data_IF_520166573962
#
_entry.id   IF_520166573962
#
_cell.length_a   1.000
_cell.length_b   1.000
_cell.length_c   1.000
_cell.angle_alpha   90.00
_cell.angle_beta   90.00
_cell.angle_gamma   90.00
#
_symmetry.space_group_name_H-M   'P 1'
#
loop_
_entity.id
_entity.type
_entity.pdbx_description
1 polymer ?
#
# COMPACT_ATOMS: atom_id res chain seq x y z
N UNK A 1 62.86 -23.98 27.35
CA UNK A 1 61.84 -23.36 28.64
C UNK A 1 61.50 -22.49 28.97
N UNK A 2 59.64 -22.00 28.78
CA UNK A 2 58.95 -21.15 29.04
C UNK A 2 59.52 -19.73 28.92
N UNK A 3 58.98 -19.07 27.68
CA UNK A 3 57.40 -18.51 27.68
C UNK A 3 57.48 -16.67 28.34
N UNK A 4 57.43 -15.72 27.20
CA UNK A 4 56.24 -15.18 26.92
C UNK A 4 56.29 -13.98 27.54
N UNK A 5 55.54 -12.67 27.35
CA UNK A 5 54.84 -11.97 27.53
C UNK A 5 55.12 -10.27 26.27
N UNK A 6 54.43 -10.69 24.84
CA UNK A 6 53.39 -10.19 23.92
C UNK A 6 52.85 -8.73 24.78
N UNK A 7 53.06 -8.04 23.75
CA UNK A 7 52.45 -6.34 24.39
C UNK A 7 51.30 -6.21 23.39
N UNK A 8 50.04 -6.48 23.71
CA UNK A 8 48.61 -6.28 23.17
C UNK A 8 48.54 -4.48 22.78
N UNK A 9 48.37 -4.55 21.43
CA UNK A 9 48.33 -3.58 21.05
C UNK A 9 46.63 -3.45 20.73
N UNK A 10 46.22 -2.40 21.26
CA UNK A 10 44.44 -2.50 21.21
C UNK A 10 44.39 -1.37 20.10
N UNK A 11 44.02 -2.24 18.75
CA UNK A 11 42.72 -1.64 17.56
C UNK A 11 41.82 -1.53 18.13
N UNK A 12 40.66 -0.33 18.53
CA UNK A 12 39.69 -0.46 18.19
C UNK A 12 39.55 0.31 16.58
N UNK A 13 39.14 -1.06 16.05
CA UNK A 13 38.38 -1.31 14.51
C UNK A 13 36.75 -0.61 14.71
N UNK A 14 36.32 0.74 14.32
CA UNK A 14 35.37 0.97 13.88
C UNK A 14 34.12 0.34 13.63
N UNK A 15 33.34 0.19 14.56
CA UNK A 15 32.03 -0.90 13.80
C UNK A 15 31.40 0.27 12.50
N UNK A 16 32.28 -0.04 11.61
CA UNK A 16 30.94 0.84 10.69
C UNK A 16 29.69 -0.20 10.51
N UNK A 17 28.94 0.57 11.00
CA UNK A 17 27.57 -0.29 10.78
C UNK A 17 26.50 0.81 9.44
N UNK A 18 26.91 0.24 8.30
CA UNK A 18 26.08 0.46 7.41
C UNK A 18 24.19 0.10 7.57
N UNK A 19 24.08 0.79 8.57
CA UNK A 19 23.11 1.18 8.15
C UNK A 19 22.76 1.52 6.82
N UNK A 20 22.60 0.22 5.96
CA UNK A 20 20.93 1.07 4.47
C UNK A 20 19.86 1.41 5.11
N UNK A 21 20.12 3.06 5.17
CA UNK A 21 18.62 3.95 5.25
C UNK A 21 17.87 3.56 4.08
N UNK A 22 17.17 2.47 3.38
CA UNK A 22 16.42 1.93 3.01
C UNK A 22 15.38 3.51 3.34
N UNK A 23 15.54 4.54 2.00
CA UNK A 23 14.38 5.51 2.16
C UNK A 23 13.05 4.81 1.43
N UNK A 24 12.10 4.12 2.56
CA UNK A 24 10.85 3.82 2.82
C UNK A 24 9.87 4.70 3.16
N UNK A 25 9.49 5.66 2.35
CA UNK A 25 8.84 6.77 2.63
C UNK A 25 7.09 5.79 2.40
N UNK A 26 6.56 5.62 3.29
CA UNK A 26 5.33 4.97 2.76
C UNK A 26 4.30 5.33 1.47
N UNK A 27 4.10 4.57 0.75
CA UNK A 27 3.25 4.97 -0.33
C UNK A 27 1.91 5.42 -0.22
N UNK A 28 1.44 5.27 0.67
CA UNK A 28 -0.07 5.43 1.15
C UNK A 28 0.09 5.80 2.88
N UNK A 29 -0.76 7.15 2.99
CA UNK A 29 -0.08 7.69 4.10
C UNK A 29 -1.97 8.17 4.71
N UNK A 30 -2.41 8.08 5.46
CA UNK A 30 -3.52 8.93 6.52
C UNK A 30 -4.51 8.32 7.13
N UNK A 31 -5.44 8.85 7.60
CA UNK A 31 -6.36 8.01 8.85
C UNK A 31 -7.26 7.24 8.36
N UNK A 32 -7.35 5.89 9.17
CA UNK A 32 -8.66 5.16 9.64
C UNK A 32 -9.26 5.39 10.58
N UNK A 33 -10.45 6.08 10.73
CA UNK A 33 -11.45 6.79 12.29
C UNK A 33 -10.30 7.34 12.69
N UNK A 34 -9.75 7.32 14.15
CA UNK A 34 -8.74 8.23 14.57
C UNK A 34 -7.45 7.69 14.37
N UNK A 35 -7.30 6.94 13.91
CA UNK A 35 -5.88 5.98 13.90
C UNK A 35 -4.93 6.26 12.65
N UNK A 36 -3.74 6.87 12.84
CA UNK A 36 -2.99 6.88 11.57
C UNK A 36 -1.85 5.85 10.97
N UNK A 37 -2.58 5.95 9.79
CA UNK A 37 -1.56 4.69 9.64
C UNK A 37 -0.88 4.58 8.08
N UNK A 38 0.43 4.32 7.78
CA UNK A 38 1.38 4.27 6.72
C UNK A 38 0.85 2.43 5.89
N UNK A 39 0.84 2.48 4.60
CA UNK A 39 1.16 1.02 4.25
C UNK A 39 1.93 1.51 2.74
N UNK A 40 2.51 0.21 2.64
CA UNK A 40 3.78 0.68 1.83
C UNK A 40 3.50 -0.90 0.70
N UNK A 41 3.78 -0.04 -0.67
CA UNK A 41 3.70 -0.85 -1.57
C UNK A 41 5.21 -1.81 -1.70
N UNK A 42 4.54 -3.54 -1.71
CA UNK A 42 6.29 -4.03 -1.25
C UNK A 42 5.78 -4.55 -2.94
N UNK A 43 7.40 -5.20 -3.25
CA UNK A 43 8.02 -5.54 -4.90
C UNK A 43 9.08 -6.68 -4.17
N UNK A 44 8.39 -8.25 -4.94
CA UNK A 44 9.29 -9.17 -4.43
C UNK A 44 9.60 -9.37 -5.87
N UNK A 45 11.19 -8.98 -6.21
CA UNK A 45 11.33 -9.47 -7.98
C UNK A 45 11.12 -8.55 -8.43
N UNK A 46 10.55 -9.17 -9.56
CA UNK A 46 9.65 -8.65 -10.88
C UNK A 46 8.26 -7.83 -10.49
N UNK A 47 7.92 -8.76 -9.39
CA UNK A 47 6.39 -8.43 -9.09
C UNK A 47 6.41 -7.18 -8.15
N UNK A 48 5.33 -6.44 -8.36
CA UNK A 48 4.83 -5.46 -7.30
C UNK A 48 3.33 -5.74 -6.86
N UNK A 49 2.90 -5.36 -5.91
CA UNK A 49 1.58 -5.67 -5.02
C UNK A 49 0.72 -4.48 -5.83
N UNK A 50 1.78 -3.58 -6.73
CA UNK A 50 0.77 -2.15 -7.25
C UNK A 50 1.18 -2.81 -8.85
N UNK A 51 0.13 -3.05 -9.11
CA UNK A 51 -0.29 -3.36 -11.05
C UNK A 51 -0.83 -2.90 -11.88
N UNK A 52 -0.78 -2.61 -12.90
CA UNK A 52 -1.75 -1.79 -13.85
C UNK A 52 -1.87 -2.73 -15.67
N UNK A 53 -3.39 -2.88 -15.91
CA UNK A 53 -3.41 -3.38 -16.82
C UNK A 53 -3.71 -2.32 -18.38
N UNK A 54 -4.22 -2.69 -19.37
CA UNK A 54 -4.67 -1.86 -20.51
C UNK A 54 -6.47 -2.63 -21.02
N UNK A 55 -7.07 -2.19 -20.56
CA UNK A 55 -8.60 -3.15 -21.32
C UNK A 55 -9.46 -2.22 -22.05
N UNK A 56 -9.08 -1.98 -23.66
CA UNK A 56 -9.26 -1.44 -24.57
C UNK A 56 -8.63 0.28 -24.26
N UNK A 57 -9.75 1.11 -23.75
CA UNK A 57 -9.25 2.44 -23.81
C UNK A 57 -8.91 2.98 -22.29
N UNK A 58 -9.38 1.63 -21.46
CA UNK A 58 -9.06 1.32 -19.72
C UNK A 58 -8.05 1.58 -19.06
N UNK A 59 -7.58 2.30 -18.55
CA UNK A 59 -6.18 1.18 -17.49
C UNK A 59 -7.30 1.00 -16.08
N UNK A 60 -6.78 -0.23 -15.95
CA UNK A 60 -7.15 -0.98 -14.38
C UNK A 60 -6.06 -0.81 -13.77
N UNK A 61 -5.73 -0.28 -12.49
CA UNK A 61 -5.01 -0.45 -11.30
C UNK A 61 -5.53 -1.01 -10.05
N UNK A 62 -4.93 -1.76 -10.03
CA UNK A 62 -4.74 -2.77 -8.34
C UNK A 62 -3.45 -2.21 -7.75
N UNK A 63 -3.71 -2.46 -6.55
CA UNK A 63 -3.23 -2.18 -5.47
C UNK A 63 -3.31 -2.28 -4.56
N UNK A 64 -2.45 -3.03 -3.26
CA UNK A 64 -2.14 -3.46 -2.21
C UNK A 64 -1.31 -2.73 -1.09
N UNK A 65 -1.59 -1.59 0.03
CA UNK A 65 -0.82 -1.81 1.02
C UNK A 65 -0.81 -2.26 1.74
N UNK A 66 0.56 -2.65 2.33
CA UNK A 66 0.52 -3.49 3.50
C UNK A 66 1.28 -2.19 4.87
N UNK A 67 1.16 -2.84 5.80
CA UNK A 67 1.21 -1.90 7.24
C UNK A 67 2.64 -2.48 7.43
N UNK A 68 3.13 -3.88 7.28
CA UNK A 68 4.43 -4.23 7.49
C UNK A 68 5.17 -3.84 6.26
N UNK A 69 6.13 -2.98 6.06
CA UNK A 69 7.20 -2.60 5.12
C UNK A 69 8.17 -3.99 4.67
N UNK A 70 8.16 -4.78 4.63
CA UNK A 70 8.74 -6.42 4.45
C UNK A 70 7.65 -7.28 4.22
N UNK A 71 6.61 -7.53 4.93
CA UNK A 71 5.75 -8.84 4.82
C UNK A 71 4.51 -8.55 4.15
N UNK A 72 4.29 -9.64 3.33
CA UNK A 72 2.91 -9.43 2.08
C UNK A 72 1.68 -10.17 3.23
N UNK A 73 1.75 -9.43 4.13
CA UNK A 73 0.35 -9.70 5.42
C UNK A 73 -0.48 -8.82 5.35
N UNK A 74 -1.87 -9.51 4.78
CA UNK A 74 -2.72 -8.24 4.29
C UNK A 74 -3.48 -8.16 5.53
N UNK A 75 -2.86 -8.11 7.23
CA UNK A 75 -3.26 -7.78 8.33
C UNK A 75 -3.28 -6.21 8.06
N UNK A 76 -4.56 -5.59 8.54
CA UNK A 76 -4.80 -4.41 7.86
C UNK A 76 -4.31 -4.16 6.64
N UNK A 77 -4.38 -4.46 5.70
CA UNK A 77 -3.89 -3.92 4.58
C UNK A 77 -4.96 -3.28 3.58
N UNK A 78 -4.46 -1.78 2.87
CA UNK A 78 -5.37 -1.29 1.81
C UNK A 78 -5.26 -1.52 0.57
N UNK A 79 -6.38 -2.11 0.46
CA UNK A 79 -6.16 -2.53 -1.40
C UNK A 79 -7.24 -1.23 -2.05
N UNK A 80 -6.69 -1.15 -3.21
CA UNK A 80 -7.86 -0.03 -3.66
C UNK A 80 -7.49 -0.88 -5.39
N UNK A 81 -8.77 -0.40 -5.82
CA UNK A 81 -8.81 -0.75 -7.70
C UNK A 81 -9.51 0.76 -8.07
N UNK A 82 -8.31 1.24 -9.12
CA UNK A 82 -9.09 2.72 -9.67
C UNK A 82 -9.10 2.06 -11.25
N UNK A 83 -10.26 2.63 -12.00
CA UNK A 83 -10.27 2.36 -13.12
C UNK A 83 -10.52 3.99 -13.85
N UNK A 84 -8.97 4.11 -15.11
CA UNK A 84 -8.93 5.61 -15.43
C UNK A 84 -9.14 5.06 -16.95
N UNK A 85 -10.18 6.21 -17.29
CA UNK A 85 -10.28 6.57 -19.58
C UNK A 85 -9.56 7.95 -19.54
N UNK A 86 -8.95 8.35 -20.19
CA UNK A 86 -8.02 9.28 -20.85
C UNK A 86 -7.84 9.93 -19.76
N UNK A 87 -7.13 9.40 -18.95
CA UNK A 87 -6.63 10.06 -17.76
C UNK A 87 -7.67 10.58 -16.67
N UNK A 88 -9.33 10.22 -16.74
CA UNK A 88 -9.92 10.68 -15.90
C UNK A 88 -10.79 9.32 -14.96
N UNK A 89 -10.79 9.74 -14.06
CA UNK A 89 -11.01 8.93 -13.28
C UNK A 89 -12.68 8.02 -13.29
N UNK A 90 -12.84 6.84 -13.73
CA UNK A 90 -14.05 6.67 -14.09
C UNK A 90 -14.88 5.51 -12.68
N UNK A 91 -14.14 5.11 -12.09
CA UNK A 91 -14.72 4.11 -10.89
C UNK A 91 -13.14 3.57 -9.83
N UNK A 92 -13.93 3.82 -8.49
CA UNK A 92 -12.84 4.19 -7.41
C UNK A 92 -13.27 2.69 -6.52
N UNK A 93 -12.26 1.51 -5.57
CA UNK A 93 -12.88 0.79 -5.22
C UNK A 93 -11.81 0.62 -3.80
N UNK A 94 -12.20 1.09 -2.12
CA UNK A 94 -11.55 0.46 -1.23
C UNK A 94 -11.94 -0.17 -0.58
N UNK A 95 -11.03 -1.27 0.07
CA UNK A 95 -10.82 -2.24 0.93
C UNK A 95 -10.01 -2.32 1.70
N UNK A 96 -10.55 -2.18 3.30
CA UNK A 96 -9.76 -2.35 4.35
C UNK A 96 -9.78 -4.06 5.24
N UNK A 97 -8.86 -4.73 5.27
CA UNK A 97 -8.85 -6.04 5.34
C UNK A 97 -8.91 -5.69 7.22
N UNK A 98 -9.43 -6.59 8.26
CA UNK A 98 -9.44 -6.07 9.31
C UNK A 98 -8.56 -7.64 10.21
N UNK A 99 -8.00 -8.48 9.16
CA UNK A 99 -7.18 -9.84 9.54
C UNK A 99 -6.47 -10.33 8.40
N UNK A 100 -6.06 -11.43 8.62
CA UNK A 100 -4.90 -11.93 7.19
C UNK A 100 -5.54 -12.87 6.05
N UNK A 101 -6.92 -12.16 5.97
CA UNK A 101 -7.07 -12.90 4.58
C UNK A 101 -8.37 -11.42 3.91
N UNK A 102 -8.49 -11.82 3.38
CA UNK A 102 -9.22 -11.23 2.24
C UNK A 102 -11.19 -11.10 2.40
N UNK A 103 -11.07 -11.78 3.76
CA UNK A 103 -12.42 -12.09 3.82
C UNK A 103 -12.81 -11.22 4.43
N UNK A 104 -14.44 -10.64 4.43
CA UNK A 104 -15.36 -10.51 6.06
C UNK A 104 -14.68 -10.88 7.45
N UNK A 105 -14.98 -10.08 8.49
CA UNK A 105 -14.98 -8.66 8.59
C UNK A 105 -13.77 -7.81 7.87
N UNK A 106 -14.52 -6.36 6.91
CA UNK A 106 -13.36 -5.55 6.48
C UNK A 106 -14.22 -4.60 6.16
N UNK A 107 -13.77 -3.14 6.02
CA UNK A 107 -14.39 -2.41 5.35
C UNK A 107 -14.18 -2.27 3.77
N UNK A 108 -15.12 -1.60 3.23
CA UNK A 108 -15.39 -1.40 2.02
C UNK A 108 -15.96 0.18 1.43
N UNK A 109 -15.41 0.45 0.42
CA UNK A 109 -16.47 1.56 -0.35
C UNK A 109 -17.97 1.21 -0.72
N UNK A 110 -18.03 0.04 -1.06
CA UNK A 110 -19.03 -0.72 -1.37
C UNK A 110 -20.26 -0.08 -0.14
N UNK A 111 -21.75 0.43 -0.53
CA UNK A 111 -22.17 0.98 0.56
C UNK A 111 -21.74 2.26 1.07
N UNK A 112 -20.10 2.68 1.05
CA UNK A 112 -20.12 3.67 2.00
C UNK A 112 -20.58 4.68 1.11
N UNK A 113 -19.41 5.97 1.77
CA UNK A 113 -19.48 7.23 0.21
C UNK A 113 -17.61 8.05 0.37
N UNK A 114 -17.35 7.18 -0.68
CA UNK A 114 -15.98 7.84 -0.76
C UNK A 114 -15.99 8.86 -2.03
N UNK A 115 -14.76 9.93 -1.88
CA UNK A 115 -14.21 10.80 -3.60
C UNK A 115 -12.60 10.34 -3.41
N UNK A 116 -12.32 10.32 -4.73
CA UNK A 116 -11.23 9.85 -4.99
C UNK A 116 -10.94 11.32 -5.58
N UNK A 117 -9.46 11.93 -6.01
CA UNK A 117 -8.70 12.79 -6.60
C UNK A 117 -8.09 12.60 -6.75
N UNK A 118 -7.45 12.36 -8.30
CA UNK A 118 -6.13 12.21 -8.68
C UNK A 118 -5.53 13.56 -9.18
N UNK A 119 -4.02 13.78 -8.48
CA UNK A 119 -3.57 14.92 -8.54
C UNK A 119 -2.05 14.92 -10.10
N UNK A 120 -1.87 13.71 -10.28
CA UNK A 120 -0.71 13.06 -10.99
C UNK A 120 -1.13 11.86 -11.93
N UNK A 121 -1.19 11.65 -12.93
CA UNK A 121 -1.17 10.32 -13.42
C UNK A 121 -0.32 10.60 -14.70
N UNK A 122 0.83 9.52 -14.81
CA UNK A 122 2.09 9.54 -16.51
C UNK A 122 2.54 7.62 -16.05
N UNK A 123 2.24 7.68 -17.56
CA UNK A 123 2.67 6.47 -17.97
C UNK A 123 4.33 6.79 -18.55
N UNK A 124 5.62 5.71 -17.93
CA UNK A 124 6.49 5.66 -18.27
C UNK A 124 6.80 4.38 -18.79
N UNK A 125 6.95 3.99 -19.80
CA UNK A 125 7.19 2.46 -20.58
C UNK A 125 6.41 1.34 -19.61
N UNK A 126 6.73 0.62 -18.31
CA UNK A 126 5.78 -0.16 -17.72
C UNK A 126 5.42 0.35 -16.87
N UNK A 127 6.03 1.24 -16.45
CA UNK A 127 5.55 1.79 -14.83
C UNK A 127 4.57 2.84 -14.94
N UNK A 128 3.38 3.02 -14.29
CA UNK A 128 2.44 4.28 -14.19
C UNK A 128 2.74 4.90 -12.73
N UNK A 129 2.55 5.77 -13.04
CA UNK A 129 2.86 6.85 -11.37
C UNK A 129 1.59 7.14 -11.51
N UNK A 130 0.62 7.33 -10.12
CA UNK A 130 -0.19 7.78 -9.68
C UNK A 130 -0.37 8.32 -8.27
N UNK A 131 -0.88 9.95 -8.36
CA UNK A 131 -0.57 10.39 -7.14
C UNK A 131 -2.20 10.75 -6.82
N UNK A 132 -2.93 11.39 -5.77
CA UNK A 132 -4.06 11.43 -5.35
C UNK A 132 -4.49 11.28 -3.75
N UNK A 133 -5.78 11.54 -3.54
CA UNK A 133 -6.14 11.51 -2.24
C UNK A 133 -7.18 10.55 -1.97
N UNK A 134 -7.63 9.80 -1.03
CA UNK A 134 -8.78 8.96 -1.12
C UNK A 134 -9.35 9.68 0.62
N UNK A 135 -10.82 9.95 0.17
CA UNK A 135 -11.31 10.59 1.50
C UNK A 135 -12.82 10.40 1.40
N UNK A 136 -14.01 9.70 2.80
CA UNK A 136 -15.44 9.66 3.12
C UNK A 136 -15.20 9.00 4.30
N UNK A 137 -16.27 7.84 3.93
CA UNK A 137 -16.48 6.67 4.77
C UNK A 137 -16.43 5.27 4.51
N UNK A 138 -15.90 4.50 4.61
CA UNK A 138 -16.13 2.82 4.54
C UNK A 138 -17.11 2.59 5.26
N UNK A 139 -18.16 1.28 4.67
CA UNK A 139 -19.53 0.63 5.51
C UNK A 139 -18.32 -0.68 5.63
N UNK A 140 -18.97 -0.89 7.42
CA UNK A 140 -18.51 -2.43 7.68
C UNK A 140 -18.99 -3.38 6.99
N UNK A 141 -18.42 -4.83 6.50
CA UNK A 141 -19.34 -5.91 6.06
C UNK A 141 -18.63 -6.91 6.98
N UNK A 142 -19.62 -7.36 7.92
CA UNK A 142 -19.49 -8.85 8.69
C UNK A 142 -19.38 -9.80 7.89
N UNK A 143 -20.02 -10.36 7.10
CA UNK A 143 -19.54 -11.98 6.47
C UNK A 143 -19.88 -11.56 4.57
N UNK A 144 -19.73 -12.57 3.59
CA UNK A 144 -19.83 -12.26 2.42
C UNK A 144 -21.44 -12.36 2.00
N UNK A 145 -22.15 -12.59 2.82
CA UNK A 145 -23.47 -12.71 2.38
C UNK A 145 -24.36 -11.18 3.11
N UNK A 146 -23.65 -10.46 4.03
CA UNK A 146 -24.65 -9.36 4.27
C UNK A 146 -23.86 -8.27 3.42
N UNK A 147 -25.10 -7.59 3.62
CA UNK A 147 -24.15 -5.84 2.96
C UNK A 147 -23.78 -5.29 3.90
N UNK A 148 -22.70 -4.35 3.01
CA UNK A 148 -22.17 -3.35 3.71
C UNK A 148 -22.98 -2.63 4.39
N UNK A 149 -22.20 -2.04 5.82
CA UNK A 149 -23.54 -1.05 7.02
C UNK A 149 -22.63 0.09 7.00
N UNK A 150 -23.37 1.11 6.39
CA UNK A 150 -22.92 2.77 6.18
C UNK A 150 -22.45 2.99 8.02
N UNK A 151 -23.92 2.62 8.37
CA UNK A 151 -24.20 3.04 10.56
C UNK A 151 -23.38 2.57 11.03
N UNK A 152 -22.13 1.83 10.75
CA UNK A 152 -20.91 1.26 11.51
C UNK A 152 -19.75 1.20 10.80
N UNK A 153 -19.84 2.04 9.66
CA UNK A 153 -19.06 2.49 8.53
C UNK A 153 -17.31 3.20 9.55
N UNK A 154 -16.63 3.28 9.00
CA UNK A 154 -14.99 4.14 9.44
C UNK A 154 -14.85 5.28 8.49
N UNK A 155 -14.77 6.86 9.07
CA UNK A 155 -14.21 7.31 8.58
C UNK A 155 -12.73 7.26 7.58
N UNK A 156 -12.44 7.33 6.53
CA UNK A 156 -11.28 7.03 5.70
C UNK A 156 -10.69 8.66 5.22
N UNK A 157 -9.28 8.95 5.25
CA UNK A 157 -8.28 10.13 4.43
C UNK A 157 -7.14 9.61 4.20
N UNK A 158 -6.93 9.13 2.90
CA UNK A 158 -5.17 8.60 2.66
C UNK A 158 -5.18 9.45 1.43
N UNK A 159 -3.43 9.95 1.21
CA UNK A 159 -2.65 10.29 0.48
C UNK A 159 -2.27 8.86 0.04
N UNK A 160 -2.18 9.10 -1.71
CA UNK A 160 -1.10 8.26 -1.82
C UNK A 160 -0.45 8.48 -2.88
N UNK A 161 0.72 7.77 -3.54
CA UNK A 161 2.05 8.17 -4.22
C UNK A 161 2.48 6.99 -4.62
N UNK A 162 1.76 6.10 -5.88
CA UNK A 162 1.81 4.90 -6.10
C UNK A 162 2.74 4.80 -7.56
N UNK A 163 3.47 4.06 -7.60
CA UNK A 163 4.35 3.03 -8.98
C UNK A 163 3.66 1.79 -9.56
N UNK A 164 2.86 1.44 -10.49
CA UNK A 164 2.14 0.63 -10.27
C UNK A 164 2.77 -0.14 -11.91
N UNK A 165 3.39 -1.23 -11.72
CA UNK A 165 3.68 -2.24 -12.85
C UNK A 165 2.79 -2.54 -14.13
N UNK A 166 2.86 -2.77 -15.14
CA UNK A 166 2.29 -3.04 -16.20
C UNK A 166 2.97 -4.53 -15.93
N UNK A 167 1.34 -5.27 -15.94
CA UNK A 167 1.26 -7.29 -16.32
C UNK A 167 0.44 -7.11 -17.74
N UNK A 168 1.02 -8.40 -18.31
CA UNK A 168 0.67 -8.65 -19.62
C UNK A 168 -0.16 -9.68 -19.31
N UNK A 169 -1.21 -10.57 -20.31
CA UNK A 169 -2.10 -11.91 -20.06
C UNK A 169 -1.77 -12.94 -21.32
#
# INVERSE_FOLDING_TARGET
MKQCVSWLAVSLIAGCSLLVSADETADMVGTLGEDEYAWFVLHQGDDSNASFMEVGDQLKIEVTGFIDPVEWDAQQALAMSLTLENEELMEASVVQFMGETAMPPLYTSEGGDITVTLSHVEQTGRDLHVVGHIEGQLALQHTLESSPSASEGVPLSVHFDITAQKVEF
#
